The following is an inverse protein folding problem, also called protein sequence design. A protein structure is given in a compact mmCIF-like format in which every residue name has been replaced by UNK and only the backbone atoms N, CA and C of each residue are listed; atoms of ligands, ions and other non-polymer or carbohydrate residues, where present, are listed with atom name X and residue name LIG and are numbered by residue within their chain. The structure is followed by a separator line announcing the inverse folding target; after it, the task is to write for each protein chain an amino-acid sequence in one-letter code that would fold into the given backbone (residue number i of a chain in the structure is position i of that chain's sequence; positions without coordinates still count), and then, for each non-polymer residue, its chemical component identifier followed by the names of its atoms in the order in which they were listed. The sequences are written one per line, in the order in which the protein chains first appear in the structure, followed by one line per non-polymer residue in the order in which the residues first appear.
data_IF_004704249099
#
_entry.id   IF_004704249099
#
_cell.length_a   1.000
_cell.length_b   1.000
_cell.length_c   1.000
_cell.angle_alpha   90.00
_cell.angle_beta   90.00
_cell.angle_gamma   90.00
#
_symmetry.space_group_name_H-M   'P 1'
#
loop_
_entity.id
_entity.type
_entity.pdbx_description
1 polymer ?
#
# COMPACT_ATOMS: atom_id res chain seq x y z
N UNK A 1 17.46 26.28 -15.44
CA UNK A 1 16.24 26.92 -15.12
C UNK A 1 15.04 26.79 -16.33
N UNK A 2 15.01 25.42 -16.68
CA UNK A 2 14.32 24.92 -17.58
C UNK A 2 12.90 24.86 -17.74
N UNK A 3 12.07 25.13 -16.72
CA UNK A 3 10.93 25.17 -16.44
C UNK A 3 10.56 24.22 -15.63
N UNK A 4 11.58 22.95 -15.46
CA UNK A 4 11.13 21.41 -15.40
C UNK A 4 11.60 21.50 -13.79
N UNK A 5 10.36 20.63 -12.86
CA UNK A 5 10.20 20.18 -11.21
C UNK A 5 11.27 19.67 -11.37
N UNK A 6 12.31 19.50 -9.83
CA UNK A 6 12.57 18.37 -9.33
C UNK A 6 11.87 17.22 -9.60
N UNK A 7 11.15 16.97 -9.10
CA UNK A 7 10.31 15.34 -8.40
C UNK A 7 8.84 15.34 -8.53
N UNK A 8 8.34 14.88 -8.96
CA UNK A 8 6.77 14.66 -8.79
C UNK A 8 6.44 13.73 -8.07
N UNK A 9 5.85 13.50 -7.08
CA UNK A 9 5.98 12.74 -6.08
C UNK A 9 4.10 11.91 -6.61
N UNK A 10 3.59 10.51 -6.45
CA UNK A 10 2.72 9.78 -6.34
C UNK A 10 1.56 9.94 -5.04
N UNK A 11 1.09 11.25 -4.16
CA UNK A 11 0.32 11.34 -3.08
C UNK A 11 -0.78 11.17 -2.93
N UNK A 12 -1.41 10.83 -4.10
CA UNK A 12 -2.98 10.69 -4.20
C UNK A 12 -3.85 10.30 -2.46
N UNK A 13 -2.95 9.67 -2.00
CA UNK A 13 -3.79 9.15 -0.79
C UNK A 13 -2.44 9.53 0.41
N UNK A 14 -2.93 9.79 1.86
CA UNK A 14 -2.28 9.67 3.39
C UNK A 14 -1.54 8.27 3.32
N UNK A 15 -1.96 7.04 3.06
CA UNK A 15 -0.89 5.96 2.62
C UNK A 15 0.18 6.40 1.57
N UNK A 16 0.21 6.27 0.71
CA UNK A 16 1.43 6.71 -0.61
C UNK A 16 2.21 8.24 0.27
N UNK A 17 1.70 9.14 1.00
CA UNK A 17 2.72 10.08 1.74
C UNK A 17 3.40 9.28 3.04
N UNK A 18 2.22 8.36 3.47
CA UNK A 18 3.30 7.51 4.30
C UNK A 18 4.34 6.16 4.52
N UNK A 19 4.30 6.30 2.99
CA UNK A 19 5.26 5.37 2.16
C UNK A 19 6.32 5.89 2.24
N UNK A 20 6.56 7.05 2.03
CA UNK A 20 7.73 7.73 1.95
C UNK A 20 8.50 7.97 2.62
N UNK A 21 8.16 8.32 4.20
CA UNK A 21 8.39 7.95 5.53
C UNK A 21 9.37 6.80 6.02
N UNK A 22 8.76 5.68 5.44
CA UNK A 22 8.77 3.98 5.74
C UNK A 22 10.04 4.08 5.04
N UNK A 23 9.64 4.35 3.33
CA UNK A 23 10.93 4.13 2.60
C UNK A 23 12.30 4.71 3.19
N UNK A 24 12.01 6.29 2.52
CA UNK A 24 13.39 6.65 3.34
C UNK A 24 14.19 6.33 4.67
N UNK A 25 13.44 6.29 5.73
CA UNK A 25 13.70 5.61 7.03
C UNK A 25 14.24 4.17 7.05
N UNK A 26 14.03 3.51 5.80
CA UNK A 26 14.42 2.01 5.87
C UNK A 26 15.86 2.17 4.77
N UNK A 27 16.11 2.83 4.08
CA UNK A 27 17.19 3.60 3.20
C UNK A 27 17.97 3.60 4.51
N UNK A 28 17.79 4.22 5.53
CA UNK A 28 18.77 4.53 7.11
C UNK A 28 18.32 3.55 8.43
N UNK A 29 18.20 4.08 9.26
CA UNK A 29 18.18 3.63 10.31
C UNK A 29 16.98 2.46 10.51
N UNK A 30 16.04 2.15 9.64
CA UNK A 30 14.79 1.26 9.98
C UNK A 30 15.75 -0.32 9.17
N UNK A 31 16.51 0.34 8.26
CA UNK A 31 17.34 -1.08 7.05
C UNK A 31 18.09 -1.55 7.88
N UNK A 32 18.86 -0.76 9.67
CA UNK A 32 19.41 -1.83 10.53
C UNK A 32 18.96 -2.50 10.90
N UNK A 33 19.75 -3.57 11.96
CA UNK A 33 19.30 -4.24 13.45
C UNK A 33 18.67 -3.73 14.03
N UNK A 34 19.36 -2.00 14.03
CA UNK A 34 18.86 -1.83 15.39
C UNK A 34 17.13 -1.16 15.43
N UNK A 35 17.14 -0.50 14.24
CA UNK A 35 16.16 -0.10 13.70
C UNK A 35 14.91 -1.38 13.33
N UNK A 36 15.31 -2.51 13.21
CA UNK A 36 14.39 -3.85 13.04
C UNK A 36 13.93 -3.87 14.37
N UNK A 37 14.91 -3.91 15.50
CA UNK A 37 14.27 -4.17 16.78
C UNK A 37 13.49 -2.97 17.39
N UNK A 38 13.95 -1.77 17.32
CA UNK A 38 13.08 -0.77 17.54
C UNK A 38 11.73 -0.62 16.81
N UNK A 39 11.64 -0.86 15.58
CA UNK A 39 10.18 -1.23 15.17
C UNK A 39 9.45 -2.22 15.89
N UNK A 40 9.89 -3.54 16.26
CA UNK A 40 8.72 -4.43 17.16
C UNK A 40 9.12 -3.32 18.76
N UNK A 41 9.93 -2.63 19.07
CA UNK A 41 9.50 -1.98 20.16
C UNK A 41 8.41 -1.00 20.31
N UNK A 42 8.96 -0.48 19.03
CA UNK A 42 7.29 0.81 18.44
C UNK A 42 6.56 -0.21 18.44
N UNK A 43 5.54 -0.94 18.12
CA UNK A 43 4.95 -1.35 17.39
C UNK A 43 4.06 -2.14 19.17
N UNK A 44 5.25 -2.49 19.36
CA UNK A 44 5.09 -3.16 20.89
C UNK A 44 4.69 -1.81 22.15
N UNK A 45 4.77 -0.52 22.00
CA UNK A 45 4.46 0.47 23.24
C UNK A 45 5.56 0.93 23.87
N UNK A 46 7.13 0.26 23.50
CA UNK A 46 8.36 0.51 24.09
C UNK A 46 9.34 1.32 23.96
N UNK A 47 8.68 1.77 22.68
CA UNK A 47 10.03 3.05 21.77
C UNK A 47 8.97 3.86 21.37
N UNK A 48 9.43 5.38 21.39
CA UNK A 48 8.81 5.97 20.08
C UNK A 48 9.67 6.54 19.59
N UNK A 49 9.47 7.67 18.11
CA UNK A 49 10.10 8.26 16.92
C UNK A 49 10.86 9.39 18.25
N UNK A 50 9.95 10.70 18.55
CA UNK A 50 10.68 11.55 19.57
C UNK A 50 11.71 11.19 20.53
N UNK A 51 11.78 10.38 20.79
CA UNK A 51 12.85 9.64 21.74
C UNK A 51 13.81 8.64 21.15
N UNK A 52 14.07 8.82 19.92
CA UNK A 52 14.91 7.59 18.84
C UNK A 52 16.10 8.40 18.02
N UNK A 53 17.39 8.36 18.36
CA UNK A 53 17.89 9.52 17.60
C UNK A 53 17.79 9.16 16.43
N UNK A 54 17.89 7.82 16.01
CA UNK A 54 17.88 7.10 14.05
C UNK A 54 16.53 7.48 13.40
N UNK A 55 15.73 7.52 14.57
CA UNK A 55 14.15 7.81 13.75
C UNK A 55 14.05 9.22 13.63
N UNK A 56 14.56 10.22 14.35
CA UNK A 56 14.72 11.39 14.35
C UNK A 56 15.79 12.33 13.31
N UNK A 57 16.60 11.51 13.15
CA UNK A 57 17.92 11.80 11.80
C UNK A 57 16.65 11.14 10.71
N UNK A 58 15.98 10.52 10.44
CA UNK A 58 15.48 9.78 9.12
C UNK A 58 14.08 10.82 9.20
N UNK A 59 13.71 11.39 9.72
CA UNK A 59 12.60 12.45 10.35
C UNK A 59 13.39 14.22 9.46
N UNK A 60 14.51 14.32 10.14
CA UNK A 60 15.47 15.20 9.51
C UNK A 60 15.84 15.21 8.07
N UNK A 61 16.39 14.29 7.50
CA UNK A 61 16.70 13.82 6.09
C UNK A 61 15.55 13.92 5.61
N UNK A 62 13.72 13.51 5.57
CA UNK A 62 12.70 13.77 5.12
C UNK A 62 12.88 15.41 4.61
N UNK A 63 12.92 15.98 5.89
CA UNK A 63 13.05 17.73 5.71
C UNK A 63 13.86 18.32 4.95
N UNK A 64 15.45 17.27 4.65
CA UNK A 64 16.35 17.68 3.60
C UNK A 64 15.54 17.51 1.93
N UNK A 65 15.31 16.31 2.42
CA UNK A 65 14.46 16.20 0.96
C UNK A 65 13.41 17.37 0.47
N UNK A 66 12.66 18.05 1.46
CA UNK A 66 11.71 19.08 1.13
C UNK A 66 12.45 20.10 0.65
N UNK A 67 13.57 20.71 1.38
CA UNK A 67 14.47 22.33 1.52
C UNK A 67 15.28 21.65 -0.17
N UNK A 68 15.18 20.26 -0.68
CA UNK A 68 15.92 20.25 -2.32
C UNK A 68 14.44 20.33 -2.96
N UNK A 69 13.77 20.71 -2.19
CA UNK A 69 12.61 20.23 -3.81
C UNK A 69 12.19 19.12 -4.43
N UNK A 70 12.89 18.09 -3.34
CA UNK A 70 12.04 16.52 -3.79
C UNK A 70 10.20 16.57 -3.41
N UNK A 71 9.60 17.28 -2.49
CA UNK A 71 8.66 17.23 -1.58
C UNK A 71 8.21 18.99 -2.27
N UNK A 72 7.93 19.67 -3.47
CA UNK A 72 7.54 20.66 -3.83
C UNK A 72 6.12 20.96 -3.51
N UNK A 73 5.74 22.44 -2.46
CA UNK A 73 4.20 21.90 -2.18
C UNK A 73 3.50 22.58 -3.41
N UNK A 74 3.89 23.08 -5.03
CA UNK A 74 2.85 23.19 -6.15
C UNK A 74 3.09 22.06 -6.91
N UNK A 75 3.97 20.59 -6.19
CA UNK A 75 3.71 18.89 -6.48
C UNK A 75 3.29 18.57 -5.81
N UNK A 76 2.73 19.07 -4.63
CA UNK A 76 1.87 18.11 -3.35
C UNK A 76 0.38 17.81 -3.09
N UNK A 77 -0.18 18.53 -4.10
CA UNK A 77 -1.72 18.45 -4.13
C UNK A 77 -2.09 17.16 -4.71
N UNK A 78 -2.71 16.36 -3.71
CA UNK A 78 -3.35 15.16 -4.14
C UNK A 78 -4.07 15.37 -5.54
N UNK A 79 -2.94 14.83 -6.55
CA UNK A 79 -3.67 14.92 -7.61
C UNK A 79 -3.80 13.60 -8.23
N UNK A 80 -4.58 12.91 -9.05
CA UNK A 80 -4.13 12.04 -10.07
C UNK A 80 -3.27 10.96 -10.42
N UNK A 81 -2.80 10.13 -10.24
CA UNK A 81 -1.68 9.43 -9.99
C UNK A 81 -0.95 9.05 -11.82
N UNK A 82 -2.03 9.17 -12.72
CA UNK A 82 -2.14 9.07 -13.98
C UNK A 82 -1.72 10.96 -14.59
N UNK A 83 -1.98 11.64 -13.92
CA UNK A 83 -1.61 13.06 -14.63
C UNK A 83 0.12 13.15 -13.79
N UNK A 84 -0.02 12.56 -12.47
CA UNK A 84 1.43 12.80 -12.33
C UNK A 84 2.77 12.17 -12.81
N UNK A 85 2.07 10.88 -13.63
CA UNK A 85 2.94 10.27 -14.56
C UNK A 85 3.04 10.33 -15.91
N UNK A 86 1.98 11.05 -16.32
CA UNK A 86 1.84 11.75 -17.54
C UNK A 86 2.68 13.33 -17.79
N UNK A 87 2.89 13.81 -16.61
CA UNK A 87 3.80 14.93 -16.68
C UNK A 87 5.19 15.20 -16.48
N UNK A 88 5.45 13.50 -15.84
CA UNK A 88 6.81 12.95 -15.94
C UNK A 88 7.33 12.63 -16.91
N UNK A 89 6.69 11.69 -17.80
CA UNK A 89 6.83 11.08 -19.17
C UNK A 89 6.68 12.44 -20.22
N UNK A 90 6.22 13.47 -19.81
CA UNK A 90 6.67 14.56 -20.74
C UNK A 90 7.61 15.29 -20.58
N UNK A 91 8.80 14.77 -19.39
CA UNK A 91 9.36 15.34 -18.87
C UNK A 91 9.37 16.94 -18.27
N UNK A 92 8.47 16.96 -17.72
CA UNK A 92 7.84 18.40 -16.51
C UNK A 92 8.77 17.94 -15.58
N UNK A 93 9.25 16.72 -14.95
CA UNK A 93 10.32 16.23 -14.26
C UNK A 93 11.29 15.45 -13.98
N UNK A 94 12.39 15.81 -13.62
CA UNK A 94 14.05 14.92 -13.14
C UNK A 94 13.52 13.69 -12.78
N UNK A 95 12.53 13.44 -11.37
CA UNK A 95 12.25 12.42 -10.94
C UNK A 95 10.75 11.99 -10.67
N UNK A 96 10.81 10.95 -10.63
CA UNK A 96 9.22 10.79 -10.09
C UNK A 96 9.31 9.29 -8.89
N UNK A 97 8.77 10.18 -8.08
CA UNK A 97 8.53 8.78 -6.54
C UNK A 97 7.26 8.46 -6.65
N UNK A 98 7.15 6.89 -6.82
CA UNK A 98 5.95 6.23 -7.03
C UNK A 98 6.77 5.03 -7.88
N UNK A 99 5.01 4.16 -7.88
CA UNK A 99 5.03 3.12 -8.46
C UNK A 99 5.58 2.73 -9.83
N UNK A 100 6.26 2.13 -10.51
CA UNK A 100 7.51 1.95 -11.97
C UNK A 100 5.85 1.87 -12.73
N UNK A 101 4.78 1.17 -12.08
CA UNK A 101 3.75 1.25 -13.27
C UNK A 101 3.57 1.67 -14.16
N UNK A 102 3.30 1.31 -15.40
CA UNK A 102 2.64 1.66 -16.99
C UNK A 102 3.41 3.33 -17.56
N UNK A 103 5.14 3.47 -16.98
CA UNK A 103 6.04 4.68 -17.35
C UNK A 103 7.06 3.25 -18.63
N UNK A 104 6.84 2.47 -17.88
CA UNK A 104 8.12 1.86 -19.34
C UNK A 104 7.55 1.47 -20.45
N UNK A 105 5.94 1.28 -20.59
CA UNK A 105 5.11 1.11 -21.69
C UNK A 105 4.53 2.57 -22.18
N UNK A 106 5.24 3.51 -22.25
CA UNK A 106 4.78 4.72 -22.44
C UNK A 106 4.59 4.93 -23.95
N UNK A 107 4.00 4.58 -25.02
CA UNK A 107 4.36 5.36 -26.15
C UNK A 107 4.30 6.41 -26.34
N UNK A 108 4.20 7.62 -25.55
CA UNK A 108 4.03 8.72 -25.70
C UNK A 108 5.57 9.66 -25.31
N UNK A 109 6.90 8.66 -25.11
CA UNK A 109 8.20 9.45 -24.91
C UNK A 109 9.10 8.59 -25.60
N UNK A 110 10.25 9.17 -26.29
CA UNK A 110 11.36 7.85 -26.84
C UNK A 110 12.36 8.13 -25.72
N UNK A 111 11.70 8.76 -24.31
CA UNK A 111 13.14 9.15 -23.19
C UNK A 111 13.04 7.24 -22.69
N UNK A 112 14.82 7.77 -22.27
CA UNK A 112 15.01 6.38 -21.56
C UNK A 112 14.78 6.39 -20.01
N UNK A 113 13.94 5.93 -19.40
CA UNK A 113 13.83 5.66 -17.82
C UNK A 113 15.06 4.78 -17.01
N UNK A 114 15.46 5.06 -15.95
CA UNK A 114 16.19 4.18 -14.85
C UNK A 114 15.46 4.20 -13.33
N UNK A 115 15.63 3.23 -12.81
CA UNK A 115 15.25 3.00 -11.42
C UNK A 115 16.47 3.56 -10.70
N UNK A 116 15.90 4.34 -9.42
CA UNK A 116 16.93 4.66 -8.21
C UNK A 116 16.40 4.40 -7.35
N UNK A 117 17.77 3.71 -6.02
CA UNK A 117 17.45 2.82 -5.26
C UNK A 117 16.77 4.12 -4.24
N UNK A 118 16.15 4.20 -2.91
CA UNK A 118 16.38 5.10 -1.59
C UNK A 118 17.61 4.90 -1.45
N UNK A 119 18.33 6.18 -1.08
CA UNK A 119 19.69 6.26 -0.10
C UNK A 119 19.53 6.74 1.07
N UNK A 120 20.50 6.07 1.55
CA UNK A 120 20.68 6.64 3.44
C UNK A 120 21.07 8.45 3.54
N UNK A 121 21.28 9.10 3.95
CA UNK A 121 21.64 10.82 4.16
C UNK A 121 23.33 10.92 3.47
N UNK A 122 24.45 9.72 4.60
CA UNK A 122 25.32 9.62 3.85
C UNK A 122 25.90 9.18 2.87
N UNK A 123 24.66 8.33 1.97
CA UNK A 123 24.79 7.66 0.67
C UNK A 123 25.32 6.33 0.88
N UNK A 124 26.13 5.79 2.14
CA UNK A 124 26.42 4.61 2.41
C UNK A 124 25.67 3.23 2.24
N UNK A 125 24.38 3.06 2.58
CA UNK A 125 23.35 2.30 2.32
C UNK A 125 22.63 2.81 1.02
N UNK A 126 22.18 2.10 -0.04
CA UNK A 126 21.18 2.23 -1.34
C UNK A 126 20.27 0.92 -0.87
N UNK A 127 18.53 1.16 -0.93
CA UNK A 127 18.40 0.24 -1.07
C UNK A 127 17.02 0.13 -1.71
N UNK A 128 16.51 -0.66 -2.58
CA UNK A 128 15.38 -0.99 -3.31
C UNK A 128 14.12 -1.69 -2.40
N UNK A 129 12.82 -0.89 -2.34
CA UNK A 129 12.15 -1.69 -2.01
C UNK A 129 11.29 -2.28 -2.57
N UNK A 130 11.59 -3.93 -2.27
CA UNK A 130 10.59 -5.03 -2.97
C UNK A 130 9.24 -5.55 -2.25
N UNK A 131 8.00 -5.28 -2.97
CA UNK A 131 6.75 -6.16 -2.60
C UNK A 131 6.07 -7.14 -3.30
N UNK A 132 5.72 -7.87 -1.99
CA UNK A 132 5.24 -8.85 -2.83
C UNK A 132 4.02 -8.70 -3.07
N UNK A 133 3.31 -7.99 -3.90
CA UNK A 133 2.04 -7.88 -4.79
C UNK A 133 1.02 -8.62 -4.58
N UNK A 134 1.68 -10.08 -4.95
CA UNK A 134 0.18 -11.15 -5.12
C UNK A 134 0.83 -12.64 -4.48
N UNK A 135 0.05 -12.66 -4.11
CA UNK A 135 -0.29 -14.20 -3.53
C UNK A 135 -1.34 -14.92 -3.84
N UNK A 136 -0.72 -16.31 -4.67
CA UNK A 136 -1.36 -17.60 -4.65
C UNK A 136 -1.75 -18.42 -3.87
N UNK A 137 -3.26 -18.67 -3.84
CA UNK A 137 -3.35 -19.56 -2.27
C UNK A 137 -4.43 -20.54 -2.89
N UNK A 138 -4.38 -21.45 -2.88
CA UNK A 138 -5.53 -22.81 -2.79
C UNK A 138 -6.78 -22.46 -2.39
N UNK A 139 -8.15 -22.83 -2.52
CA UNK A 139 -8.91 -22.62 -1.69
C UNK A 139 -9.20 -24.22 -0.34
N UNK A 140 -9.69 -24.00 0.82
CA UNK A 140 -9.80 -24.90 1.57
C UNK A 140 -10.61 -25.62 1.31
N UNK A 141 -11.69 -25.99 0.18
CA UNK A 141 -12.50 -26.81 0.04
C UNK A 141 -12.01 -27.85 -0.60
N UNK A 142 -10.60 -27.76 -1.21
CA UNK A 142 -9.64 -28.75 -2.12
C UNK A 142 -9.28 -30.02 -0.87
N UNK A 143 -9.12 -29.78 0.19
CA UNK A 143 -8.91 -30.68 1.63
C UNK A 143 -10.01 -31.88 1.28
N UNK A 144 -11.46 -31.60 0.81
CA UNK A 144 -12.14 -32.58 0.44
C UNK A 144 -12.03 -33.05 -0.99
N UNK A 145 -11.19 -32.91 -1.67
CA UNK A 145 -11.20 -33.40 -2.63
C UNK A 145 -9.97 -33.55 -3.65
N UNK A 146 -9.17 -34.81 -3.18
CA UNK A 146 -7.95 -35.50 -3.25
C UNK A 146 -7.47 -34.90 -4.73
N UNK A 147 -8.17 -35.31 -5.82
CA UNK A 147 -7.72 -35.58 -6.93
C UNK A 147 -7.87 -33.92 -7.66
N UNK A 148 -8.14 -32.89 -7.22
CA UNK A 148 -8.68 -31.58 -7.59
C UNK A 148 -7.12 -31.03 -7.25
N UNK A 149 -7.28 -31.51 -5.86
CA UNK A 149 -5.91 -30.53 -4.99
C UNK A 149 -4.98 -30.92 -5.48
N UNK A 150 -4.29 -32.44 -5.57
CA UNK A 150 -3.19 -32.89 -6.81
C UNK A 150 -3.02 -31.63 -8.04
N UNK A 151 -4.61 -32.08 -8.72
CA UNK A 151 -3.97 -30.93 -10.02
C UNK A 151 -3.75 -29.37 -9.75
N UNK A 152 -4.93 -28.76 -8.54
CA UNK A 152 -4.05 -27.21 -8.46
C UNK A 152 -2.83 -27.55 -7.60
N UNK A 153 -1.99 -28.13 -6.88
CA UNK A 153 -0.24 -28.35 -6.67
C UNK A 153 0.08 -28.41 -8.16
N UNK A 154 0.02 -29.29 -8.92
CA UNK A 154 0.19 -28.89 -10.52
C UNK A 154 0.32 -27.82 -11.26
N UNK A 155 -0.26 -27.22 -11.22
CA UNK A 155 -0.40 -25.59 -11.50
C UNK A 155 0.31 -24.77 -10.77
N UNK A 156 0.20 -24.68 -9.54
CA UNK A 156 1.26 -24.42 -8.36
C UNK A 156 2.56 -24.36 -8.62
N UNK A 157 2.86 -25.40 -8.93
CA UNK A 157 4.11 -25.97 -9.17
C UNK A 157 4.86 -24.99 -10.78
N UNK A 158 3.74 -25.20 -11.61
CA UNK A 158 4.23 -24.76 -12.82
C UNK A 158 4.48 -22.97 -12.64
N UNK A 159 3.38 -22.64 -12.03
CA UNK A 159 3.37 -21.25 -11.81
C UNK A 159 4.76 -20.70 -10.93
N UNK A 160 5.40 -21.97 -9.89
CA UNK A 160 6.30 -21.00 -9.32
C UNK A 160 7.78 -21.36 -10.01
N UNK A 161 8.15 -21.86 -11.72
CA UNK A 161 8.77 -21.69 -12.21
C UNK A 161 9.15 -20.10 -12.83
N UNK A 162 9.87 -20.42 -13.78
CA UNK A 162 10.27 -19.11 -14.56
C UNK A 162 9.61 -19.01 -15.63
N UNK A 163 9.24 -20.39 -16.57
CA UNK A 163 8.80 -20.45 -17.81
C UNK A 163 7.08 -19.47 -17.17
N UNK A 164 6.69 -20.56 -15.74
CA UNK A 164 5.10 -20.72 -15.91
C UNK A 164 4.78 -19.13 -15.09
N UNK A 165 5.88 -18.36 -14.63
CA UNK A 165 5.84 -16.74 -14.13
C UNK A 165 5.62 -15.81 -15.17
N UNK A 166 6.65 -16.54 -16.69
CA UNK A 166 6.92 -15.11 -17.53
C UNK A 166 5.35 -15.64 -18.85
N UNK A 167 4.92 -17.01 -18.72
CA UNK A 167 3.72 -16.61 -19.44
C UNK A 167 2.44 -16.04 -18.68
N UNK A 168 2.57 -16.02 -17.09
CA UNK A 168 1.20 -15.50 -16.97
C UNK A 168 1.34 -13.79 -16.92
N UNK A 169 2.61 -13.54 -17.20
CA UNK A 169 3.35 -11.84 -17.32
C UNK A 169 4.35 -11.89 -18.70
N UNK A 170 3.26 -11.90 -20.04
CA UNK A 170 4.02 -11.95 -21.01
C UNK A 170 4.49 -10.13 -21.14
N UNK A 171 3.88 -9.15 -20.56
CA UNK A 171 4.29 -7.88 -20.78
C UNK A 171 5.45 -7.03 -20.33
N UNK A 172 6.16 -6.50 -20.44
CA UNK A 172 7.52 -6.21 -19.79
C UNK A 172 7.07 -5.38 -18.91
N UNK A 173 6.74 -4.77 -17.96
CA UNK A 173 5.68 -4.00 -16.86
C UNK A 173 5.61 -5.27 -15.91
N UNK A 174 5.98 -6.65 -16.13
CA UNK A 174 5.45 -7.50 -15.31
C UNK A 174 6.96 -8.69 -15.34
N UNK A 175 8.10 -8.07 -15.64
CA UNK A 175 9.20 -8.90 -15.75
C UNK A 175 9.88 -8.55 -14.07
N UNK A 176 9.44 -7.80 -13.63
CA UNK A 176 9.65 -7.58 -11.98
C UNK A 176 9.41 -9.22 -10.93
N UNK A 177 8.29 -9.69 -11.83
CA UNK A 177 7.73 -10.40 -11.19
C UNK A 177 8.88 -11.82 -11.12
N UNK A 178 9.80 -11.89 -12.20
CA UNK A 178 11.10 -12.56 -12.06
C UNK A 178 12.25 -12.97 -11.40
N UNK A 179 12.45 -11.55 -11.16
CA UNK A 179 13.22 -10.64 -10.15
C UNK A 179 13.56 -11.90 -8.88
N UNK A 180 12.93 -12.60 -8.10
CA UNK A 180 12.96 -13.47 -7.51
C UNK A 180 13.87 -15.04 -7.71
N UNK A 181 13.93 -15.33 -8.94
CA UNK A 181 14.42 -16.49 -9.87
C UNK A 181 15.90 -15.77 -10.38
N UNK A 182 16.77 -16.90 -9.14
CA UNK A 182 18.29 -16.53 -9.47
C UNK A 182 19.14 -17.14 -10.95
N UNK A 183 17.69 -18.09 -12.06
CA UNK A 183 18.55 -17.87 -13.38
C UNK A 183 17.02 -17.28 -14.51
N UNK A 184 16.69 -15.96 -14.05
CA UNK A 184 15.86 -15.55 -14.76
C UNK A 184 16.73 -14.06 -15.79
N UNK A 185 17.01 -14.01 -16.82
CA UNK A 185 17.18 -12.71 -16.68
C UNK A 185 16.68 -11.96 -17.29
N UNK A 186 16.65 -10.52 -16.40
CA UNK A 186 15.94 -9.28 -17.07
C UNK A 186 16.36 -8.91 -17.93
N UNK A 187 15.61 -9.58 -19.41
CA UNK A 187 16.51 -8.74 -20.46
C UNK A 187 15.97 -7.63 -20.68
N UNK A 188 15.06 -6.37 -19.87
CA UNK A 188 14.87 -5.35 -19.99
C UNK A 188 16.02 -4.32 -19.12
N UNK A 189 16.70 -3.63 -20.22
CA UNK A 189 17.35 -3.06 -19.28
C UNK A 189 17.41 -2.00 -18.31
N UNK A 190 15.49 -1.74 -18.11
CA UNK A 190 15.23 -0.87 -16.91
C UNK A 190 15.20 -1.81 -15.68
N UNK A 191 15.22 -3.11 -15.60
CA UNK A 191 15.70 -3.79 -14.64
C UNK A 191 16.65 -4.69 -14.47
N UNK A 192 17.89 -4.31 -15.57
CA UNK A 192 18.85 -4.90 -15.31
C UNK A 192 19.76 -4.37 -14.24
N UNK A 193 19.54 -2.90 -13.98
CA UNK A 193 20.26 -2.35 -12.77
C UNK A 193 19.99 -2.87 -11.53
N UNK A 194 18.32 -3.16 -11.39
CA UNK A 194 18.37 -3.91 -10.00
C UNK A 194 18.89 -5.35 -9.84
N UNK A 195 18.90 -5.94 -10.57
CA UNK A 195 19.23 -7.37 -10.73
C UNK A 195 20.38 -7.11 -9.88
N UNK A 196 21.41 -6.33 -10.14
CA UNK A 196 22.19 -6.45 -9.51
C UNK A 196 22.25 -6.19 -7.78
N UNK A 197 21.65 -5.04 -7.72
CA UNK A 197 21.33 -4.96 -6.13
C UNK A 197 21.06 -5.82 -4.97
N UNK A 198 19.48 -6.47 -6.22
CA UNK A 198 18.58 -7.99 -5.51
C UNK A 198 20.06 -9.17 -5.17
N UNK A 199 20.92 -9.30 -5.87
CA UNK A 199 22.13 -10.12 -5.85
C UNK A 199 22.90 -9.69 -4.53
N UNK A 200 23.28 -8.18 -4.41
CA UNK A 200 23.83 -8.20 -3.52
C UNK A 200 23.31 -7.96 -2.49
N UNK A 201 21.79 -8.22 -1.76
CA UNK A 201 20.88 -8.33 -0.74
C UNK A 201 20.55 -6.72 -0.77
N UNK A 202 20.98 -5.95 -1.29
CA UNK A 202 20.19 -4.71 -1.29
C UNK A 202 19.21 -4.29 -1.24
N UNK A 203 18.20 -4.85 -0.90
CA UNK A 203 16.92 -4.85 -1.13
C UNK A 203 15.93 -5.30 0.10
N UNK A 204 14.78 -4.16 0.85
CA UNK A 204 13.87 -4.36 1.75
C UNK A 204 12.55 -4.61 1.68
N UNK A 205 11.87 -5.42 2.09
CA UNK A 205 10.27 -5.39 2.32
C UNK A 205 9.62 -4.28 2.54
N UNK A 206 8.72 -3.88 1.53
CA UNK A 206 7.84 -2.97 2.13
C UNK A 206 6.92 -3.19 3.60
N UNK A 207 7.44 -1.89 4.30
CA UNK A 207 7.29 -2.21 5.66
C UNK A 207 5.70 -1.37 6.26
N UNK A 208 4.71 -2.20 5.89
CA UNK A 208 3.12 -1.86 6.18
C UNK A 208 2.98 -2.62 7.39
N UNK A 209 3.36 -3.84 7.86
CA UNK A 209 2.97 -4.52 8.37
C UNK A 209 2.66 -4.01 10.20
N UNK A 210 2.27 -3.88 10.19
CA UNK A 210 1.91 -3.48 11.95
C UNK A 210 1.62 -2.26 12.04
N UNK A 211 1.71 -1.04 10.86
CA UNK A 211 1.43 0.03 10.76
C UNK A 211 0.02 0.52 10.55
N UNK A 212 -0.76 0.01 9.74
CA UNK A 212 -2.52 -0.15 9.65
C UNK A 212 -3.13 1.01 10.32
N UNK A 213 -2.61 1.26 11.28
CA UNK A 213 -3.50 2.45 12.22
C UNK A 213 -3.07 3.51 12.61
N UNK A 214 -1.39 3.88 11.75
CA UNK A 214 -0.83 4.92 11.61
C UNK A 214 -1.08 5.93 10.21
N UNK A 215 -1.21 4.79 9.02
CA UNK A 215 -1.38 5.07 8.06
C UNK A 215 -2.01 6.50 7.34
N UNK A 216 -3.28 6.13 7.65
CA UNK A 216 -4.34 7.68 7.79
C UNK A 216 -4.02 8.91 8.53
N UNK A 217 -3.24 9.18 9.73
CA UNK A 217 -3.51 9.93 10.73
C UNK A 217 -1.94 10.85 10.45
N UNK A 218 -0.86 9.66 10.25
CA UNK A 218 0.10 10.15 9.89
C UNK A 218 0.41 10.53 8.54
N UNK A 219 -0.17 9.82 7.88
CA UNK A 219 0.34 10.23 6.31
C UNK A 219 -0.47 11.44 6.21
N UNK A 220 -1.55 11.70 6.38
CA UNK A 220 -2.43 13.03 6.60
C UNK A 220 -1.43 14.50 6.76
N UNK A 221 -0.91 13.99 7.98
CA UNK A 221 0.25 14.75 8.46
C UNK A 221 1.34 15.06 7.48
N UNK A 222 2.07 14.51 6.81
CA UNK A 222 2.80 13.86 5.72
C UNK A 222 2.64 14.99 4.48
N UNK A 223 1.14 14.51 4.24
CA UNK A 223 0.71 15.96 3.47
C UNK A 223 0.92 17.13 3.55
N UNK A 224 0.71 17.32 4.98
CA UNK A 224 -0.04 18.60 5.47
C UNK A 224 2.13 19.20 5.11
N UNK A 225 2.72 18.48 5.87
CA UNK A 225 4.18 19.09 6.01
C UNK A 225 4.99 18.91 4.43
N UNK A 226 3.85 18.27 3.32
CA UNK A 226 4.60 18.58 1.85
C UNK A 226 3.90 19.74 1.38
N UNK A 227 2.85 20.05 1.71
CA UNK A 227 2.16 21.45 1.22
C UNK A 227 2.13 22.43 2.31
N UNK A 228 3.43 22.38 3.09
CA UNK A 228 3.61 23.97 4.33
C UNK A 228 2.95 23.52 5.34
N UNK A 229 2.22 23.24 5.23
CA UNK A 229 1.15 23.33 6.58
C UNK A 229 1.18 23.00 7.93
N UNK A 230 2.59 21.65 7.94
CA UNK A 230 2.75 21.27 8.96
C UNK A 230 4.12 21.32 9.01
N UNK A 231 4.85 20.74 10.09
CA UNK A 231 6.65 20.97 10.39
C UNK A 231 7.09 19.25 10.18
N UNK A 232 8.08 18.69 10.35
CA UNK A 232 8.54 17.40 10.20
C UNK A 232 8.29 16.85 11.26
N UNK A 233 8.24 18.13 12.55
CA UNK A 233 8.69 17.62 13.87
C UNK A 233 6.89 17.02 14.40
N UNK A 234 5.76 18.16 13.41
CA UNK A 234 4.46 17.72 13.49
C UNK A 234 3.98 16.32 13.25
N UNK A 235 4.64 15.72 11.86
CA UNK A 235 4.99 14.25 11.31
C UNK A 235 5.28 13.12 12.48
N UNK A 236 6.61 13.40 12.95
CA UNK A 236 7.34 12.85 14.12
C UNK A 236 5.74 12.65 15.71
N UNK A 237 5.61 13.80 15.97
CA UNK A 237 4.64 14.06 16.81
C UNK A 237 2.90 12.91 16.81
N UNK A 238 3.20 13.41 15.56
CA UNK A 238 1.64 12.14 15.06
C UNK A 238 2.03 10.43 14.88
N UNK A 239 3.43 10.24 14.14
CA UNK A 239 3.74 9.06 14.59
C UNK A 239 3.53 8.27 16.21
N UNK A 240 3.65 9.46 16.99
CA UNK A 240 3.89 9.40 18.51
C UNK A 240 2.14 8.84 19.06
N UNK A 241 1.76 9.66 18.75
CA UNK A 241 0.11 9.96 19.21
C UNK A 241 -0.45 8.86 18.45
N UNK A 242 -0.44 8.17 17.25
CA UNK A 242 -0.95 7.25 16.48
C UNK A 242 -0.22 5.90 16.98
N UNK A 243 0.74 5.63 17.74
CA UNK A 243 1.32 4.32 18.68
C UNK A 243 0.38 4.02 20.01
N UNK A 244 -0.21 4.86 20.36
CA UNK A 244 -0.91 4.37 21.51
C UNK A 244 -2.16 4.00 20.57
N UNK A 245 -2.58 3.84 19.40
CA UNK A 245 -3.65 3.54 18.68
C UNK A 245 -3.10 1.91 18.30
N UNK A 246 -1.96 1.71 17.58
CA UNK A 246 -1.35 0.71 17.46
C UNK A 246 -1.02 -0.12 18.16
N UNK A 247 -1.09 0.18 19.87
CA UNK A 247 -0.59 -0.66 20.82
C UNK A 247 -1.86 -1.74 21.56
N UNK A 248 -3.05 -0.17 21.70
CA UNK A 248 -3.92 -0.49 22.17
C UNK A 248 -5.42 -0.73 21.34
N UNK A 249 -4.96 -1.23 20.54
CA UNK A 249 -5.82 -1.61 19.45
C UNK A 249 -5.95 -3.17 19.12
N UNK A 250 -5.59 -3.73 20.25
CA UNK A 250 -6.44 -5.42 19.81
C UNK A 250 -7.66 -5.33 19.00
N UNK A 251 -8.24 -5.77 18.40
CA UNK A 251 -9.12 -5.83 17.70
C UNK A 251 -10.51 -6.15 18.90
N UNK A 252 -11.06 -4.85 19.25
CA UNK A 252 -12.19 -4.78 19.84
C UNK A 252 -13.35 -5.94 19.57
N UNK A 253 -13.70 -6.55 20.77
CA UNK A 253 -14.51 -7.89 21.02
C UNK A 253 -15.69 -7.16 20.68
N UNK A 254 -16.86 -6.91 19.52
CA UNK A 254 -17.89 -5.53 19.58
C UNK A 254 -18.80 -6.49 20.07
N UNK A 255 -18.89 -8.04 19.88
CA UNK A 255 -20.05 -9.36 19.70
C UNK A 255 -19.14 -10.49 19.16
N UNK A 256 -20.68 -11.79 20.05
CA UNK A 256 -19.67 -12.87 19.16
C UNK A 256 -21.01 -13.57 18.45
N UNK A 257 -20.59 -13.92 17.72
CA UNK A 257 -21.88 -15.06 16.36
C UNK A 257 -21.90 -16.06 17.01
N UNK A 258 -22.71 -16.67 17.39
CA UNK A 258 -22.65 -18.31 17.54
C UNK A 258 -22.95 -18.94 16.18
N UNK A 259 -23.01 -18.56 15.29
CA UNK A 259 -23.63 -19.31 13.98
C UNK A 259 -23.12 -18.37 12.94
N UNK A 260 -22.74 -19.09 11.90
CA UNK A 260 -22.48 -18.09 10.61
C UNK A 260 -23.63 -16.90 10.05
N UNK A 261 -23.43 -16.22 9.95
CA UNK A 261 -24.43 -15.01 9.21
C UNK A 261 -23.56 -14.92 7.93
N UNK A 262 -24.92 -15.06 6.61
CA UNK A 262 -24.75 -14.71 5.71
C UNK A 262 -24.43 -13.26 5.20
N UNK A 263 -23.70 -13.33 3.76
CA UNK A 263 -23.85 -12.27 3.12
C UNK A 263 -25.35 -11.29 2.93
N UNK A 264 -26.03 -11.95 2.65
CA UNK A 264 -27.55 -11.34 2.38
C UNK A 264 -27.50 -10.51 4.04
N UNK A 265 -27.57 -11.52 5.35
CA UNK A 265 -28.26 -11.66 6.56
C UNK A 265 -26.97 -10.06 6.56
N UNK A 266 -25.87 -9.76 6.37
CA UNK A 266 -24.99 -8.96 6.53
C UNK A 266 -25.48 -7.70 5.50
N UNK A 267 -25.77 -7.91 4.99
CA UNK A 267 -26.18 -6.91 3.83
C UNK A 267 -27.19 -6.03 4.72
N UNK A 268 -28.11 -6.61 5.56
CA UNK A 268 -29.56 -6.65 5.89
C UNK A 268 -29.19 -5.82 6.99
N UNK A 269 -28.58 -6.46 8.03
CA UNK A 269 -28.01 -5.39 9.10
C UNK A 269 -27.25 -4.15 8.65
N UNK A 270 -26.21 -4.33 7.79
CA UNK A 270 -25.74 -3.05 6.90
C UNK A 270 -26.93 -2.02 7.03
N UNK A 271 -27.73 -2.51 5.87
CA UNK A 271 -29.05 -1.46 5.55
C UNK A 271 -29.69 -0.96 6.86
N UNK A 272 -29.89 -1.54 7.63
CA UNK A 272 -30.72 -1.53 9.19
C UNK A 272 -29.27 -0.55 9.69
N UNK A 273 -28.64 -0.76 10.21
CA UNK A 273 -28.00 0.42 10.32
C UNK A 273 -27.56 2.00 9.98
N UNK A 274 -27.47 1.55 8.38
CA UNK A 274 -27.29 3.33 7.58
C UNK A 274 -28.62 3.60 7.92
N UNK A 275 -29.86 3.28 7.62
CA UNK A 275 -30.90 4.01 7.68
C UNK A 275 -31.34 4.39 9.14
N UNK A 276 -31.40 3.74 10.43
CA UNK A 276 -30.64 4.10 11.77
C UNK A 276 -30.42 5.38 11.49
N UNK A 277 -28.99 5.15 11.46
CA UNK A 277 -27.82 6.39 11.42
C UNK A 277 -28.31 7.65 10.78
N UNK A 278 -29.10 7.32 9.62
CA UNK A 278 -29.30 9.06 8.71
C UNK A 278 -30.75 9.11 8.72
N UNK A 279 -31.74 8.53 9.93
CA UNK A 279 -33.27 8.49 9.71
C UNK A 279 -33.81 8.30 8.90
N UNK A 280 -33.30 7.74 7.90
CA UNK A 280 -33.85 7.41 6.44
C UNK A 280 -35.22 5.89 6.65
N UNK A 281 -36.10 5.99 5.84
CA UNK A 281 -37.18 4.93 5.98
C UNK A 281 -36.70 3.57 5.09
N UNK A 282 -35.33 3.96 4.59
CA UNK A 282 -35.44 2.80 3.50
C UNK A 282 -33.40 2.98 3.04
N UNK A 283 -33.17 2.22 3.12
CA UNK A 283 -31.74 1.48 2.40
C UNK A 283 -31.52 1.10 1.67
N UNK A 284 -30.41 1.47 0.78
CA UNK A 284 -30.42 0.46 -0.25
C UNK A 284 -28.92 0.15 -0.20
N UNK A 285 -28.78 -1.43 -0.13
CA UNK A 285 -27.38 -1.79 -0.01
C UNK A 285 -27.21 -2.74 -1.01
N UNK A 286 -26.37 -2.41 -1.79
CA UNK A 286 -25.27 -3.59 -3.13
C UNK A 286 -24.91 -4.75 -2.24
N UNK A 287 -25.08 -6.26 -2.90
CA UNK A 287 -24.14 -7.27 -2.80
C UNK A 287 -23.25 -7.11 -3.65
N UNK A 288 -22.03 -6.98 -3.16
CA UNK A 288 -20.63 -7.13 -3.71
C UNK A 288 -20.44 -8.19 -4.11
N UNK A 289 -19.95 -8.45 -4.95
CA UNK A 289 -19.30 -9.43 -5.60
C UNK A 289 -17.79 -9.64 -5.44
N UNK A 290 -16.72 -10.51 -4.96
CA UNK A 290 -15.55 -10.57 -5.48
C UNK A 290 -15.30 -10.93 -6.64
N UNK A 291 -14.75 -10.41 -7.66
CA UNK A 291 -14.87 -11.35 -8.67
C UNK A 291 -13.20 -11.10 -8.91
N UNK A 292 -12.29 -12.07 -8.27
CA UNK A 292 -11.26 -11.86 -9.20
C UNK A 292 -11.01 -12.11 -10.74
N UNK A 293 -10.85 -11.28 -11.56
CA UNK A 293 -11.04 -11.39 -13.18
C UNK A 293 -10.67 -10.05 -13.47
N UNK A 294 -9.67 -10.39 -14.50
CA UNK A 294 -9.08 -9.03 -15.49
C UNK A 294 -9.18 -7.80 -14.81
N UNK A 295 -8.89 -7.00 -13.72
CA UNK A 295 -8.44 -6.12 -13.66
C UNK A 295 -9.41 -4.80 -13.71
N UNK A 296 -10.92 -4.94 -14.16
CA UNK A 296 -11.51 -4.15 -14.72
C UNK A 296 -12.88 -3.99 -13.90
N UNK A 297 -13.53 -5.18 -13.35
CA UNK A 297 -14.61 -4.76 -12.84
C UNK A 297 -14.34 -5.49 -11.09
N UNK A 298 -14.39 -4.22 -10.12
CA UNK A 298 -14.60 -4.70 -9.17
C UNK A 298 -15.97 -4.31 -8.40
N UNK A 299 -16.82 -5.24 -8.42
CA UNK A 299 -17.86 -4.14 -7.92
C UNK A 299 -18.27 -4.71 -6.04
N UNK A 300 -17.50 -3.78 -5.63
CA UNK A 300 -16.57 -4.22 -3.91
C UNK A 300 -17.79 -3.31 -3.67
N UNK A 301 -18.51 -2.22 -4.22
CA UNK A 301 -19.33 -1.08 -3.81
C UNK A 301 -20.43 -1.83 -3.01
N UNK A 302 -20.08 -2.72 -2.39
CA UNK A 302 -21.24 -2.92 -1.43
C UNK A 302 -20.99 -4.04 -0.44
N UNK A 303 -21.91 -4.82 0.63
CA UNK A 303 -21.80 -6.46 1.22
C UNK A 303 -20.97 -7.35 0.08
N UNK A 304 -19.71 -7.60 0.71
CA UNK A 304 -19.59 -8.61 0.14
C UNK A 304 -18.58 -9.91 0.69
N UNK A 305 -18.89 -9.65 2.14
CA UNK A 305 -18.34 -11.20 3.16
C UNK A 305 -19.65 -11.39 3.92
N UNK A 306 -19.50 -12.50 4.73
CA UNK A 306 -19.81 -13.18 5.61
C UNK A 306 -19.25 -12.95 6.66
N UNK A 307 -19.59 -13.00 8.12
CA UNK A 307 -19.46 -13.52 9.89
C UNK A 307 -19.67 -14.69 9.32
N UNK A 308 -18.13 -15.53 10.51
CA UNK A 308 -17.83 -16.58 11.00
C UNK A 308 -18.67 -16.83 12.47
N UNK A 309 -19.06 -17.86 12.92
CA UNK A 309 -19.10 -18.45 14.11
C UNK A 309 -18.01 -18.12 15.27
N UNK A 310 -17.91 -16.99 15.61
CA UNK A 310 -16.41 -16.33 16.53
C UNK A 310 -16.83 -15.40 17.19
N UNK A 311 -15.90 -14.69 17.90
CA UNK A 311 -16.06 -13.02 18.35
C UNK A 311 -16.05 -12.61 17.53
N UNK A 312 -16.66 -11.73 17.14
CA UNK A 312 -16.73 -10.69 16.04
C UNK A 312 -15.98 -9.00 16.26
N UNK A 313 -14.77 -8.92 15.44
CA UNK A 313 -14.16 -7.71 15.88
C UNK A 313 -14.53 -6.33 15.01
N UNK A 314 -14.16 -5.00 15.19
CA UNK A 314 -14.53 -4.18 14.13
C UNK A 314 -13.48 -4.46 12.48
N UNK A 315 -12.72 -5.52 12.75
CA UNK A 315 -11.64 -6.01 11.92
C UNK A 315 -12.32 -7.07 11.14
N UNK A 316 -13.56 -7.75 11.43
CA UNK A 316 -14.73 -8.48 10.88
C UNK A 316 -15.79 -7.62 9.86
N UNK A 317 -15.92 -6.65 11.01
CA UNK A 317 -17.07 -5.35 10.15
C UNK A 317 -16.37 -4.96 9.06
N UNK A 318 -15.34 -4.53 9.17
CA UNK A 318 -14.43 -3.85 7.48
C UNK A 318 -14.18 -5.42 6.96
N UNK A 319 -14.20 -6.05 6.83
CA UNK A 319 -14.25 -7.54 5.65
C UNK A 319 -15.29 -7.79 5.16
N UNK A 320 -16.35 -7.49 5.88
CA UNK A 320 -17.98 -7.57 4.88
C UNK A 320 -18.32 -6.17 4.20
N UNK A 321 -17.33 -4.86 4.45
CA UNK A 321 -17.56 -3.94 3.74
C UNK A 321 -16.22 -3.28 3.23
N UNK A 322 -15.49 -4.15 2.06
CA UNK A 322 -14.28 -3.61 2.33
C UNK A 322 -14.01 -2.29 1.75
N UNK A 323 -15.30 -1.28 1.10
CA UNK A 323 -14.61 -0.47 0.56
C UNK A 323 -15.65 1.31 1.51
N UNK A 324 -16.59 0.60 2.54
CA UNK A 324 -17.07 1.10 3.09
C UNK A 324 -16.58 2.15 3.62
N UNK A 325 -14.99 2.07 3.96
CA UNK A 325 -14.19 3.54 4.85
C UNK A 325 -13.44 4.69 3.47
N UNK A 326 -14.13 4.27 2.51
CA UNK A 326 -13.77 5.00 1.54
C UNK A 326 -14.75 6.03 0.87
N UNK A 327 -15.88 5.20 1.40
CA UNK A 327 -17.39 5.79 0.49
C UNK A 327 -18.09 6.75 1.85
N UNK A 328 -18.90 7.61 1.17
CA UNK A 328 -19.89 8.36 2.16
C UNK A 328 -21.48 7.83 1.72
N UNK A 329 -21.93 7.80 2.63
CA UNK A 329 -23.66 7.38 3.29
C UNK A 329 -24.50 8.53 2.19
N UNK A 330 -25.35 8.39 1.25
CA UNK A 330 -25.62 9.31 0.75
C UNK A 330 -27.19 9.15 1.04
N UNK A 331 -27.90 10.45 1.23
CA UNK A 331 -29.50 10.31 1.38
C UNK A 331 -29.77 10.63 0.08
N UNK A 332 -31.30 10.24 0.10
CA UNK A 332 -31.90 11.09 -1.28
C UNK A 332 -33.47 11.35 -0.35
N UNK A 333 -34.05 12.19 -0.61
CA UNK A 333 -35.69 12.31 -0.45
C UNK A 333 -36.06 12.22 -1.74
N UNK A 334 -37.20 11.24 -1.67
CA UNK A 334 -38.35 10.61 -2.93
C UNK A 334 -39.57 10.81 -2.50
N UNK A 335 -39.94 12.00 -4.05
CA UNK A 335 -41.62 11.94 -3.37
C UNK A 335 -42.18 11.17 -4.30
N UNK A 336 -43.22 10.32 -3.72
CA UNK A 336 -44.26 9.46 -4.02
C UNK A 336 -44.71 9.97 -5.51
#
# INVERSE_FOLDING_TARGET
EAGVTLCMAQIQYPGSAFQYICNIADAGFLGTLSGKQWQKDYLSGKANVSDTEGMMDSMEYIQKWKDIGMFDSSNSDPIDDSKTKEAFIKGNALFLLGPQNGIMDSEDTTDKFGLMPYLSEDGSQNVFILNVNRFYGLNKKLENDPEKLEDALKVMKVLSTVEGTSALYPDSTLKAGLLPFKDAKADDTFYADISDFINAGNTTPFIYSGWENTIVNTGTKMLEFMQDKASIKDVADQLDEDQDSVVNNQPEVITTATEEISQESCAKLVGRCFAEATGSDIALISLGTWISGNGTNQNNDGVSGKLYAKNITDYDICTILPTGWTRTIQTVSLTG
#
